data_IF_370383739295
#
_entry.id   IF_370383739295
#
_cell.length_a   1.000
_cell.length_b   1.000
_cell.length_c   1.000
_cell.angle_alpha   90.00
_cell.angle_beta   90.00
_cell.angle_gamma   90.00
#
_symmetry.space_group_name_H-M   'P 1'
#
loop_
_entity.id
_entity.type
_entity.pdbx_description
1 polymer ?
#
# COMPACT_ATOMS: atom_id res chain seq x y z
N UNK A 1 16.82 2.64 -2.99
CA UNK A 1 16.04 2.17 -4.11
C UNK A 1 16.69 3.02 -5.31
N UNK A 2 16.51 2.20 -6.38
CA UNK A 2 16.86 2.89 -7.48
C UNK A 2 16.64 3.97 -8.07
N UNK A 3 16.83 5.12 -8.35
CA UNK A 3 16.89 6.45 -8.77
C UNK A 3 15.88 6.50 -9.84
N UNK A 4 16.18 5.67 -10.90
CA UNK A 4 14.82 4.87 -11.99
C UNK A 4 13.58 4.49 -11.84
N UNK A 5 13.50 3.79 -10.44
CA UNK A 5 12.50 3.31 -9.92
C UNK A 5 11.44 4.33 -9.71
N UNK A 6 12.44 5.32 -8.32
CA UNK A 6 11.72 6.30 -8.16
C UNK A 6 10.72 6.94 -9.36
N UNK A 7 11.85 7.73 -9.99
CA UNK A 7 11.22 8.52 -11.24
C UNK A 7 10.33 7.80 -12.20
N UNK A 8 10.03 6.54 -12.39
CA UNK A 8 9.08 5.88 -12.70
C UNK A 8 8.28 6.04 -12.28
N UNK A 9 7.99 5.85 -10.76
CA UNK A 9 6.81 5.88 -9.90
C UNK A 9 6.27 7.36 -9.83
N UNK A 10 7.18 8.01 -9.35
CA UNK A 10 6.77 9.94 -9.79
C UNK A 10 5.70 10.30 -10.88
N UNK A 11 6.38 9.41 -12.02
CA UNK A 11 5.64 9.78 -13.49
C UNK A 11 4.36 9.26 -13.51
N UNK A 12 4.18 8.12 -12.98
CA UNK A 12 3.06 7.55 -12.90
C UNK A 12 2.08 7.69 -12.25
N UNK A 13 2.68 8.60 -11.18
CA UNK A 13 1.55 9.13 -10.26
C UNK A 13 1.07 10.66 -10.82
N UNK A 14 2.14 11.29 -11.21
CA UNK A 14 2.22 12.49 -12.13
C UNK A 14 0.44 12.21 -12.89
N UNK A 15 1.28 11.23 -14.19
CA UNK A 15 0.34 11.03 -15.11
C UNK A 15 -1.42 10.49 -14.74
N UNK A 16 -1.60 9.53 -13.46
CA UNK A 16 -2.68 9.34 -13.09
C UNK A 16 -4.01 10.55 -12.46
N UNK A 17 -2.83 11.44 -11.51
CA UNK A 17 -3.33 12.55 -11.12
C UNK A 17 -3.83 13.45 -12.37
N UNK A 18 -2.94 13.54 -13.55
CA UNK A 18 -3.62 13.86 -14.67
C UNK A 18 -4.79 13.53 -15.26
N UNK A 19 -5.06 12.81 -15.46
CA UNK A 19 -6.47 12.18 -15.36
C UNK A 19 -7.57 12.28 -14.25
N UNK A 20 -7.55 11.78 -13.30
CA UNK A 20 -8.21 11.63 -11.73
C UNK A 20 -7.17 12.42 -10.37
N UNK A 21 -7.87 13.75 -9.64
CA UNK A 21 -7.44 14.23 -8.74
C UNK A 21 -7.16 13.72 -7.70
N UNK A 22 -8.19 12.28 -7.77
CA UNK A 22 -8.54 11.51 -6.36
C UNK A 22 -7.85 10.04 -6.28
N UNK A 23 -6.30 10.34 -6.12
CA UNK A 23 -5.58 9.21 -5.77
C UNK A 23 -5.48 8.64 -4.59
N UNK A 24 -5.27 7.76 -4.26
CA UNK A 24 -4.71 7.00 -2.86
C UNK A 24 -4.07 6.04 -3.58
N UNK A 25 -2.55 6.18 -2.88
CA UNK A 25 -1.57 5.17 -2.54
C UNK A 25 -1.88 3.96 -1.95
N UNK A 26 -1.67 2.40 -2.26
CA UNK A 26 -1.39 1.77 -1.28
C UNK A 26 -0.30 0.64 -1.17
N UNK A 27 0.23 0.96 -0.66
CA UNK A 27 1.28 -0.22 0.15
C UNK A 27 0.63 -1.60 0.19
N UNK A 28 1.10 -2.81 -0.61
CA UNK A 28 0.67 -3.83 -0.37
C UNK A 28 1.02 -4.35 0.47
N UNK A 29 0.03 -5.44 0.96
CA UNK A 29 0.60 -6.43 1.73
C UNK A 29 1.47 -7.75 1.81
N UNK A 30 1.95 -7.75 2.88
CA UNK A 30 2.24 -9.61 3.06
C UNK A 30 1.57 -11.17 2.44
N UNK A 31 2.05 -11.73 1.35
CA UNK A 31 1.14 -13.05 1.73
C UNK A 31 1.17 -13.45 3.08
N UNK A 32 0.21 -14.79 3.21
CA UNK A 32 0.08 -15.23 4.38
C UNK A 32 1.38 -16.34 4.65
N UNK A 33 2.67 -16.20 5.88
CA UNK A 33 3.72 -16.48 5.72
C UNK A 33 3.50 -18.49 5.88
N UNK A 34 2.21 -18.56 6.72
CA UNK A 34 2.01 -20.25 7.55
C UNK A 34 1.89 -20.67 6.12
N UNK A 35 1.14 -20.18 5.20
CA UNK A 35 0.09 -21.43 4.13
C UNK A 35 0.07 -21.56 2.69
N UNK A 36 1.01 -20.66 2.02
CA UNK A 36 1.20 -20.06 0.78
C UNK A 36 1.97 -21.22 0.10
N UNK A 37 1.07 -22.03 -0.75
CA UNK A 37 1.99 -23.27 -1.25
C UNK A 37 2.75 -22.86 -1.89
N UNK A 38 2.92 -21.69 -2.99
CA UNK A 38 4.01 -21.69 -3.61
C UNK A 38 5.01 -20.52 -3.18
N UNK A 39 5.53 -20.57 -1.97
CA UNK A 39 6.20 -19.98 -0.68
C UNK A 39 7.75 -20.26 -1.58
N UNK A 40 8.27 -21.74 -2.33
CA UNK A 40 9.28 -21.93 -2.86
C UNK A 40 9.66 -21.25 -4.38
N UNK A 41 8.65 -20.70 -4.81
CA UNK A 41 8.57 -20.24 -6.05
C UNK A 41 8.73 -18.08 -5.21
N UNK A 42 8.23 -17.94 -4.52
CA UNK A 42 8.70 -16.65 -4.02
C UNK A 42 9.66 -16.26 -3.66
N UNK A 43 10.15 -14.95 -3.50
CA UNK A 43 11.33 -14.84 -2.77
C UNK A 43 10.81 -15.13 -1.05
N UNK A 44 11.84 -15.86 -0.55
CA UNK A 44 11.51 -16.07 1.08
C UNK A 44 10.81 -14.74 1.93
N UNK A 45 9.84 -15.24 2.61
CA UNK A 45 9.34 -14.39 3.98
C UNK A 45 10.20 -13.02 3.99
N UNK A 46 11.67 -13.67 4.54
CA UNK A 46 12.82 -12.43 5.26
C UNK A 46 12.91 -11.34 3.89
N UNK A 47 13.05 -11.57 2.39
CA UNK A 47 13.40 -11.12 1.84
C UNK A 47 11.97 -10.76 0.84
N UNK A 48 10.67 -10.83 1.05
CA UNK A 48 9.80 -10.45 0.72
C UNK A 48 9.38 -9.12 2.12
N UNK A 49 9.68 -9.30 3.45
CA UNK A 49 9.97 -8.74 4.20
C UNK A 49 10.70 -7.40 4.41
N UNK A 50 12.17 -7.59 3.58
CA UNK A 50 13.09 -6.59 3.44
C UNK A 50 12.96 -5.76 2.27
N UNK A 51 12.64 -6.52 1.14
CA UNK A 51 11.64 -5.71 0.01
C UNK A 51 10.77 -4.47 0.62
N UNK A 52 9.69 -4.92 1.21
CA UNK A 52 8.55 -3.71 1.50
C UNK A 52 9.30 -3.18 2.68
N UNK A 53 10.30 -3.63 3.71
CA UNK A 53 10.39 -2.10 4.50
C UNK A 53 11.53 -1.42 3.58
N UNK A 54 12.01 -1.54 2.78
CA UNK A 54 13.28 -0.77 1.49
C UNK A 54 12.43 -0.50 1.05
N UNK A 55 11.48 -0.42 0.19
CA UNK A 55 10.25 0.27 -0.28
C UNK A 55 9.55 1.00 -0.18
N UNK A 56 8.84 0.96 1.14
CA UNK A 56 8.17 1.81 1.63
C UNK A 56 8.19 3.14 1.71
N UNK A 57 9.94 3.13 2.15
CA UNK A 57 9.73 4.93 2.59
C UNK A 57 10.06 5.71 1.01
N UNK A 58 10.26 5.23 0.26
CA UNK A 58 9.61 5.82 -1.21
C UNK A 58 8.16 6.09 -1.27
N UNK A 59 7.22 5.25 -0.94
CA UNK A 59 5.61 5.42 -1.10
C UNK A 59 5.70 6.78 -0.71
N UNK A 60 6.36 6.69 0.96
CA UNK A 60 5.74 7.92 2.05
C UNK A 60 6.60 9.37 0.67
N UNK A 61 7.59 9.10 0.65
CA UNK A 61 8.62 10.47 0.33
C UNK A 61 7.64 10.69 -1.21
N UNK A 62 6.96 9.86 -2.23
CA UNK A 62 6.18 9.99 -3.39
C UNK A 62 5.16 10.77 -2.96
N UNK A 63 3.88 10.12 -1.81
CA UNK A 63 3.14 10.74 -0.81
C UNK A 63 3.00 11.85 -0.79
N UNK A 64 3.71 12.21 -0.09
CA UNK A 64 4.70 13.96 0.27
C UNK A 64 4.45 14.69 -0.87
N UNK A 65 5.53 14.28 -1.79
CA UNK A 65 5.71 15.00 -2.69
C UNK A 65 4.45 15.29 -3.46
N UNK A 66 3.52 14.41 -4.23
CA UNK A 66 2.28 14.45 -4.61
C UNK A 66 1.10 15.26 -3.67
N UNK A 67 1.57 15.24 -2.51
CA UNK A 67 0.22 15.31 -1.52
C UNK A 67 -1.07 14.53 -1.61
N UNK A 68 -0.65 12.98 -1.64
CA UNK A 68 -1.83 11.33 -2.12
C UNK A 68 -1.75 11.33 -0.49
N UNK A 69 -2.94 10.41 -0.36
CA UNK A 69 -2.96 9.72 1.07
C UNK A 69 -2.18 8.27 0.63
N UNK A 70 -2.07 7.45 1.85
CA UNK A 70 -1.22 6.34 1.64
C UNK A 70 -2.31 5.58 2.48
N UNK A 71 -2.73 3.99 2.22
CA UNK A 71 -2.95 3.45 2.95
C UNK A 71 -1.85 2.03 3.20
N UNK A 72 -1.25 1.54 4.29
CA UNK A 72 -0.40 1.14 4.84
C UNK A 72 -0.56 -0.40 4.73
N UNK A 73 -1.20 -1.13 3.76
CA UNK A 73 -1.95 -2.73 4.16
C UNK A 73 -0.76 -3.65 4.58
N UNK A 74 0.83 -3.23 4.49
CA UNK A 74 1.85 -3.95 4.90
C UNK A 74 2.09 -3.61 6.66
N UNK A 75 0.75 -3.02 6.96
CA UNK A 75 1.58 -2.49 8.45
C UNK A 75 0.09 -2.87 9.00
N UNK A 76 -1.09 -3.27 8.61
CA UNK A 76 -2.67 -3.38 8.57
C UNK A 76 -3.03 -4.84 8.79
N UNK A 77 -1.95 -6.14 7.71
CA UNK A 77 -2.29 -7.00 7.91
C UNK A 77 -1.09 -7.58 8.66
N UNK A 78 -1.37 -9.08 8.97
CA UNK A 78 -0.28 -9.72 9.98
C UNK A 78 -0.54 -11.15 9.02
N UNK A 79 0.89 -11.34 8.54
CA UNK A 79 1.01 -12.26 7.87
C UNK A 79 0.74 -13.90 8.43
N UNK A 80 0.85 -13.56 9.62
CA UNK A 80 1.14 -15.29 10.66
C UNK A 80 -0.43 -15.39 10.62
N UNK A 81 -1.50 -14.40 10.69
CA UNK A 81 -2.65 -14.53 10.86
C UNK A 81 -3.40 -14.95 9.97
N UNK A 82 -4.02 -15.81 9.82
CA UNK A 82 -4.98 -16.79 8.97
C UNK A 82 -6.15 -15.83 8.78
N UNK A 83 -7.03 -14.97 9.74
CA UNK A 83 -7.78 -14.82 9.82
C UNK A 83 -8.04 -13.00 8.82
N UNK A 84 -6.74 -12.60 8.28
CA UNK A 84 -6.65 -11.83 7.85
C UNK A 84 -6.71 -12.11 5.70
N UNK A 85 -6.93 -13.37 5.80
CA UNK A 85 -6.78 -14.12 4.47
C UNK A 85 -7.72 -14.79 4.49
N UNK A 86 -7.73 -14.69 3.11
CA UNK A 86 -9.14 -15.58 2.20
C UNK A 86 -8.98 -17.12 2.52
N UNK A 87 -9.69 -17.53 0.88
CA UNK A 87 -9.60 -18.63 0.36
C UNK A 87 -8.59 -18.91 0.15
N UNK A 88 -7.45 -17.92 -0.32
CA UNK A 88 -5.94 -18.56 -0.59
C UNK A 88 -5.01 -17.25 0.50
N UNK A 89 -3.86 -17.67 0.31
CA UNK A 89 -2.64 -16.77 1.02
C UNK A 89 -2.33 -15.42 0.62
N UNK A 90 -2.80 -14.83 0.02
CA UNK A 90 -2.51 -13.95 -1.01
C UNK A 90 -3.55 -12.75 -0.96
N UNK A 91 -5.22 -13.79 -1.06
CA UNK A 91 -6.50 -12.63 -1.18
C UNK A 91 -6.75 -12.12 0.38
N UNK A 92 -7.50 -10.98 0.20
CA UNK A 92 -7.89 -10.84 1.82
C UNK A 92 -8.78 -11.09 2.21
N UNK A 93 -9.32 -11.58 3.83
CA UNK A 93 -10.47 -11.79 4.10
C UNK A 93 -11.54 -11.10 3.96
N UNK A 94 -13.11 -11.50 3.98
CA UNK A 94 -13.85 -10.40 3.98
C UNK A 94 -14.01 -9.68 5.23
N UNK A 95 -12.92 -10.01 6.42
CA UNK A 95 -12.88 -9.01 7.41
C UNK A 95 -11.57 -7.69 7.08
N UNK A 96 -10.72 -8.57 6.34
CA UNK A 96 -9.79 -7.89 6.12
C UNK A 96 -10.10 -6.92 4.27
N UNK A 97 -11.09 -7.51 4.14
CA UNK A 97 -11.46 -6.31 3.01
C UNK A 97 -12.88 -5.25 3.67
N UNK A 98 -13.45 -5.40 4.59
CA UNK A 98 -14.15 -4.52 5.39
C UNK A 98 -12.88 -3.66 5.89
N UNK A 99 -11.85 -4.02 6.63
CA UNK A 99 -11.00 -2.87 6.81
C UNK A 99 -10.34 -1.82 5.55
N UNK A 100 -10.21 -2.69 4.51
CA UNK A 100 -9.59 -1.90 3.12
C UNK A 100 -11.01 -0.89 3.27
N UNK A 101 -12.07 -1.33 3.00
CA UNK A 101 -12.95 -0.20 2.63
C UNK A 101 -13.26 0.71 3.80
N UNK A 102 -12.88 0.51 5.14
CA UNK A 102 -12.74 1.37 5.98
C UNK A 102 -11.91 2.47 6.61
N UNK A 103 -10.75 1.76 5.66
CA UNK A 103 -9.55 2.59 5.54
C UNK A 103 -9.79 3.97 4.44
N UNK A 104 -10.23 3.22 3.29
CA UNK A 104 -10.36 3.78 1.88
C UNK A 104 -11.62 5.30 1.88
N UNK A 105 -12.72 4.53 3.00
CA UNK A 105 -13.87 5.52 3.17
C UNK A 105 -13.35 6.66 4.40
N UNK A 106 -12.47 6.62 5.05
CA UNK A 106 -11.91 7.61 6.22
C UNK A 106 -10.97 8.24 5.19
N UNK A 107 -10.08 8.23 4.51
CA UNK A 107 -9.53 8.97 3.58
C UNK A 107 -10.66 9.77 2.76
N UNK A 108 -11.37 8.98 2.14
CA UNK A 108 -12.72 10.40 1.67
C UNK A 108 -13.43 10.89 2.34
N UNK A 109 -13.41 11.05 3.29
CA UNK A 109 -14.09 11.89 4.29
C UNK A 109 -13.32 12.83 4.97
N UNK A 110 -11.93 12.60 5.08
CA UNK A 110 -11.25 13.54 5.76
C UNK A 110 -9.72 14.17 5.22
N UNK A 111 -9.47 13.29 3.80
CA UNK A 111 -8.49 13.88 2.70
C UNK A 111 -8.78 14.79 2.04
N UNK A 112 -8.54 15.93 1.83
CA UNK A 112 -8.97 16.66 0.85
C UNK A 112 -7.99 16.86 -0.19
N UNK A 113 -8.79 16.02 -1.30
CA UNK A 113 -8.01 15.75 -2.52
C UNK A 113 -8.07 17.07 -3.28
N UNK A 114 -6.64 17.20 -4.12
CA UNK A 114 -6.39 18.05 -5.35
C UNK A 114 -6.30 19.48 -4.85
N UNK A 115 -6.33 19.73 -3.05
CA UNK A 115 -6.07 21.04 -2.46
C UNK A 115 -4.49 21.02 -1.78
N UNK A 116 -3.63 22.56 -2.18
CA UNK A 116 -2.69 22.61 -1.37
C UNK A 116 -1.77 22.36 -0.18
N UNK A 117 -3.21 22.85 0.53
CA UNK A 117 -3.31 22.40 2.03
C UNK A 117 -3.36 21.73 2.84
N UNK A 118 -4.04 20.76 2.28
CA UNK A 118 -4.62 19.28 2.91
C UNK A 118 -3.65 18.55 4.03
N UNK A 119 -2.70 18.83 4.14
CA UNK A 119 -1.73 18.22 4.94
C UNK A 119 -1.56 18.32 6.09
N UNK A 120 -2.32 17.83 7.14
CA UNK A 120 -2.15 17.75 8.68
C UNK A 120 -1.40 16.72 8.26
N UNK A 121 0.36 17.08 8.47
CA UNK A 121 1.13 16.59 9.43
C UNK A 121 0.94 16.52 11.16
N UNK A 122 0.56 15.69 11.19
CA UNK A 122 0.36 14.80 12.92
C UNK A 122 0.74 13.57 12.72
#
# INVERSE_FOLDING_TARGET
>A
VDRGIIERFERLVTEIQSVVPNVILVIVYHPQITSCPFLYMLPNAATITELIVKFSPMFFNIARKFKVPVIDLARTFNPYDSSDYGSSPIEPSNTSGIMIAELALHIIHHFEFGKEEGWLGT
#
